data_IF_804641122645
#
_entry.id   IF_804641122645
#
_cell.length_a   1.000
_cell.length_b   1.000
_cell.length_c   1.000
_cell.angle_alpha   90.00
_cell.angle_beta   90.00
_cell.angle_gamma   90.00
#
_symmetry.space_group_name_H-M   'P 1'
#
loop_
_entity.id
_entity.type
_entity.pdbx_description
1 polymer ?
#
# COMPACT_ATOMS: atom_id res chain seq x y z
N UNK A 1 28.01 7.64 -16.31
CA UNK A 1 26.69 8.13 -15.44
C UNK A 1 26.15 7.45 -14.77
N UNK A 2 25.71 7.72 -13.44
CA UNK A 2 25.07 7.26 -12.44
C UNK A 2 23.69 6.67 -12.51
N UNK A 3 23.37 5.73 -12.99
CA UNK A 3 21.92 4.98 -13.26
C UNK A 3 20.61 5.77 -12.57
N UNK A 4 19.68 6.06 -13.11
CA UNK A 4 19.03 6.89 -12.36
C UNK A 4 18.23 5.72 -11.20
N UNK A 5 17.77 6.54 -10.36
CA UNK A 5 17.02 5.90 -8.90
C UNK A 5 16.08 6.69 -9.56
N UNK A 6 14.59 5.24 -8.95
CA UNK A 6 13.52 5.56 -8.73
C UNK A 6 12.50 5.08 -7.51
N UNK A 7 11.71 5.60 -7.10
CA UNK A 7 11.03 5.50 -5.85
C UNK A 7 9.60 4.97 -6.20
N UNK A 8 9.09 4.13 -5.88
CA UNK A 8 7.51 3.70 -5.68
C UNK A 8 6.81 4.29 -4.19
N UNK A 9 5.81 5.00 -4.63
CA UNK A 9 5.19 5.78 -3.28
C UNK A 9 3.83 5.57 -3.36
N UNK A 10 2.86 5.07 -2.58
CA UNK A 10 1.60 4.69 -2.73
C UNK A 10 0.88 5.38 -1.64
N UNK A 11 0.91 6.76 -1.77
CA UNK A 11 0.36 7.30 -0.28
C UNK A 11 -1.49 7.49 -0.79
N UNK A 12 -1.72 7.77 0.83
CA UNK A 12 -2.96 7.82 1.08
C UNK A 12 -3.64 9.05 1.31
N UNK A 13 -4.99 9.64 0.85
CA UNK A 13 -5.43 10.49 1.89
C UNK A 13 -6.82 10.08 2.17
N UNK A 14 -7.76 11.00 3.16
CA UNK A 14 -9.27 10.28 4.05
C UNK A 14 -10.43 11.30 2.77
N UNK A 15 -10.46 11.08 1.69
CA UNK A 15 -11.18 11.44 0.67
C UNK A 15 -11.64 10.46 -0.44
N UNK A 16 -12.80 9.65 -0.40
CA UNK A 16 -13.06 9.09 -1.60
C UNK A 16 -13.90 9.28 -2.23
N UNK A 17 -14.87 10.20 -1.93
CA UNK A 17 -16.24 11.27 -2.37
C UNK A 17 -16.14 11.80 -2.84
N UNK A 18 -15.59 13.11 -3.05
CA UNK A 18 -15.23 14.42 -3.40
C UNK A 18 -14.28 14.44 -4.60
N UNK A 19 -15.10 14.24 -5.57
CA UNK A 19 -14.48 14.03 -7.12
C UNK A 19 -13.42 15.40 -7.29
N UNK A 20 -13.75 16.64 -7.19
CA UNK A 20 -13.05 17.89 -7.40
C UNK A 20 -11.70 17.64 -6.28
N UNK A 21 -11.92 17.47 -5.33
CA UNK A 21 -10.90 17.56 -3.98
C UNK A 21 -9.84 16.33 -4.16
N UNK A 22 -10.29 15.57 -4.58
CA UNK A 22 -9.69 14.05 -5.05
C UNK A 22 -8.85 14.70 -6.54
N UNK A 23 -9.27 15.12 -7.83
CA UNK A 23 -8.70 15.89 -8.23
C UNK A 23 -7.58 16.84 -8.23
N UNK A 24 -7.95 17.76 -7.13
CA UNK A 24 -6.96 19.23 -6.55
C UNK A 24 -5.99 18.20 -6.03
N UNK A 25 -6.09 17.02 -5.19
CA UNK A 25 -5.03 16.75 -3.94
C UNK A 25 -4.31 15.62 -5.40
N UNK A 26 -4.76 15.26 -6.01
CA UNK A 26 -3.47 14.42 -7.19
C UNK A 26 -2.84 14.73 -8.32
N UNK A 27 -3.66 16.38 -8.57
CA UNK A 27 -3.08 17.45 -9.18
C UNK A 27 -1.41 17.78 -9.46
N UNK A 28 -1.02 17.90 -8.23
CA UNK A 28 0.74 17.92 -7.73
C UNK A 28 1.35 16.96 -8.37
N UNK A 29 1.08 15.93 -8.54
CA UNK A 29 1.53 14.77 -9.16
C UNK A 29 1.48 14.84 -10.81
N UNK A 30 0.79 15.52 -11.45
CA UNK A 30 0.16 15.22 -12.82
C UNK A 30 1.88 16.21 -13.27
N UNK A 31 2.45 15.54 -14.52
CA UNK A 31 3.25 17.08 -15.20
C UNK A 31 4.61 17.41 -14.69
N UNK A 32 5.23 16.43 -13.89
CA UNK A 32 6.10 17.17 -12.52
C UNK A 32 7.49 15.99 -13.05
N UNK A 33 8.47 16.55 -13.87
CA UNK A 33 9.64 15.78 -14.15
C UNK A 33 9.97 15.20 -13.83
N UNK A 34 10.48 13.50 -13.65
CA UNK A 34 10.68 12.72 -13.30
C UNK A 34 9.97 12.22 -12.09
N UNK A 35 8.48 12.14 -12.39
CA UNK A 35 7.37 11.61 -11.41
C UNK A 35 6.36 11.47 -12.56
N UNK A 36 5.68 9.73 -12.40
CA UNK A 36 4.85 9.46 -12.82
C UNK A 36 3.49 9.39 -12.08
N UNK A 37 2.33 9.86 -12.14
CA UNK A 37 1.75 9.21 -11.63
C UNK A 37 0.82 7.94 -12.41
N UNK A 38 0.74 7.06 -11.19
CA UNK A 38 0.63 5.75 -12.41
C UNK A 38 -1.09 5.39 -12.30
N UNK A 39 -1.93 5.34 -10.94
CA UNK A 39 -3.44 5.78 -10.89
C UNK A 39 -3.47 6.40 -9.78
N UNK A 40 -4.70 6.63 -9.25
CA UNK A 40 -5.65 6.71 -8.28
C UNK A 40 -7.15 6.43 -8.11
N UNK A 41 -7.08 5.45 -6.97
CA UNK A 41 -8.39 4.45 -6.87
C UNK A 41 -8.91 5.14 -5.29
N UNK A 42 -9.86 6.25 -6.02
CA UNK A 42 -11.19 6.24 -4.76
C UNK A 42 -11.65 5.11 -4.36
N UNK A 43 -11.72 5.17 -2.92
CA UNK A 43 -12.99 4.07 -2.41
C UNK A 43 -14.28 4.97 -2.20
N UNK A 44 -15.46 5.43 -1.98
CA UNK A 44 -16.27 6.02 -2.06
C UNK A 44 -16.37 5.35 -0.55
N UNK A 45 -16.62 4.04 -0.19
CA UNK A 45 -17.71 3.27 1.08
C UNK A 45 -16.94 3.64 2.01
N UNK A 46 -14.99 3.43 1.81
CA UNK A 46 -13.97 3.63 2.70
C UNK A 46 -14.01 4.87 3.60
N UNK A 47 -14.13 5.82 2.59
CA UNK A 47 -13.95 7.06 1.72
C UNK A 47 -12.41 7.58 2.17
N UNK A 48 -11.61 6.79 1.22
CA UNK A 48 -10.31 7.15 1.06
C UNK A 48 -9.98 7.01 -0.68
N UNK A 49 -8.68 7.69 -0.60
CA UNK A 49 -8.04 7.74 -2.03
C UNK A 49 -6.52 7.03 -1.92
N UNK A 50 -6.45 5.64 -2.31
CA UNK A 50 -5.18 5.23 -2.65
C UNK A 50 -4.55 6.09 -3.96
N UNK A 51 -3.49 5.98 -4.24
CA UNK A 51 -2.66 6.73 -5.01
C UNK A 51 -1.33 6.32 -5.08
N UNK A 52 -1.22 5.54 -6.48
CA UNK A 52 0.15 5.00 -6.90
C UNK A 52 1.26 6.05 -7.51
N UNK A 53 2.37 6.52 -7.66
CA UNK A 53 3.49 7.22 -8.09
C UNK A 53 4.81 6.86 -8.25
N UNK A 54 5.33 6.62 -9.05
CA UNK A 54 6.96 6.27 -9.29
C UNK A 54 7.83 7.44 -9.59
N UNK A 55 8.50 7.69 -9.47
CA UNK A 55 9.40 8.70 -9.56
C UNK A 55 10.63 8.74 -9.11
N UNK A 56 11.68 9.78 -9.49
CA UNK A 56 13.39 10.13 -8.92
C UNK A 56 13.10 10.67 -7.47
N UNK A 57 13.74 10.50 -6.56
CA UNK A 57 14.08 10.69 -5.27
C UNK A 57 13.67 11.97 -4.74
N UNK A 58 14.38 13.10 -5.19
CA UNK A 58 14.25 14.64 -4.76
C UNK A 58 12.89 15.33 -5.41
N UNK A 59 12.55 15.21 -7.19
CA UNK A 59 11.25 15.44 -7.52
C UNK A 59 9.75 14.87 -6.92
N UNK A 60 10.00 13.26 -6.53
CA UNK A 60 8.96 12.88 -5.99
C UNK A 60 8.80 13.49 -4.68
N UNK A 61 9.42 13.47 -3.37
CA UNK A 61 9.68 14.15 -2.99
C UNK A 61 8.83 15.40 -2.59
N UNK A 62 9.05 16.23 -3.12
CA UNK A 62 8.28 17.34 -3.49
C UNK A 62 6.80 17.35 -4.22
N UNK A 63 6.59 16.34 -5.11
CA UNK A 63 5.66 16.16 -5.40
C UNK A 63 4.48 15.37 -4.23
N UNK A 64 5.11 14.94 -3.71
CA UNK A 64 4.59 14.70 -2.11
C UNK A 64 3.83 15.25 -1.61
N UNK A 65 4.87 15.93 -1.40
CA UNK A 65 4.83 17.37 -0.37
C UNK A 65 3.57 18.20 -0.46
N UNK A 66 3.47 18.23 -1.45
CA UNK A 66 2.77 19.49 -2.43
C UNK A 66 1.37 18.67 -2.76
N UNK A 67 1.34 17.47 -2.83
CA UNK A 67 -0.10 16.61 -2.94
C UNK A 67 -0.58 16.31 -1.36
N UNK A 68 0.54 16.32 0.19
CA UNK A 68 0.36 16.10 1.51
C UNK A 68 -0.43 18.05 1.94
N UNK A 69 0.00 19.06 1.70
CA UNK A 69 -0.75 20.38 1.93
C UNK A 69 -1.99 20.56 0.87
N UNK A 70 -2.53 20.15 -0.45
CA UNK A 70 -3.48 19.50 -0.98
C UNK A 70 -4.81 19.37 0.28
N UNK A 71 -4.32 18.24 0.59
CA UNK A 71 -5.16 16.99 1.51
C UNK A 71 -5.63 17.99 2.84
N UNK A 72 -4.06 18.75 3.29
CA UNK A 72 -4.26 19.78 4.77
C UNK A 72 -5.17 20.00 4.86
N UNK A 73 -5.18 21.24 3.40
CA UNK A 73 -6.43 22.29 3.05
C UNK A 73 -7.37 22.25 2.56
N UNK A 74 -7.81 20.80 2.04
CA UNK A 74 -9.03 20.44 1.56
C UNK A 74 -9.85 19.61 2.56
N UNK A 75 -9.19 18.93 3.47
CA UNK A 75 -9.76 17.63 4.27
C UNK A 75 -10.07 18.22 5.76
N UNK A 76 -11.11 18.45 6.37
CA UNK A 76 -11.18 18.52 7.47
C UNK A 76 -11.39 17.36 8.41
N UNK A 77 -10.46 16.36 8.97
CA UNK A 77 -10.75 15.16 10.15
C UNK A 77 -12.01 15.65 11.24
N UNK A 78 -12.27 16.88 11.40
CA UNK A 78 -13.14 17.02 12.20
C UNK A 78 -14.77 16.28 11.68
N UNK A 79 -14.57 16.58 10.55
CA UNK A 79 -15.76 16.13 9.49
C UNK A 79 -15.90 14.87 8.79
N UNK A 80 -14.32 14.37 8.46
CA UNK A 80 -14.16 13.31 8.36
C UNK A 80 -14.54 12.28 8.59
N UNK A 81 -15.58 10.94 7.46
CA UNK A 81 -16.33 9.79 7.98
C UNK A 81 -15.37 8.74 7.13
N UNK A 82 -15.38 7.70 7.76
CA UNK A 82 -14.98 6.48 6.85
C UNK A 82 -15.08 5.30 7.60
N UNK A 83 -15.09 4.25 6.35
CA UNK A 83 -14.85 2.66 7.23
C UNK A 83 -13.53 2.49 7.55
N UNK A 84 -12.67 3.06 6.76
CA UNK A 84 -11.11 2.57 7.13
C UNK A 84 -10.82 3.11 7.90
N UNK A 85 -9.59 2.91 9.03
CA UNK A 85 -9.18 3.36 9.39
C UNK A 85 -8.44 4.51 9.37
N UNK A 86 -8.33 5.54 9.95
CA UNK A 86 -7.15 6.63 9.38
C UNK A 86 -6.87 7.80 10.64
N UNK A 87 -5.90 8.66 10.70
CA UNK A 87 -5.96 9.34 11.69
C UNK A 87 -5.13 11.06 11.16
N UNK A 88 -5.15 10.67 9.70
CA UNK A 88 -5.29 12.34 9.25
C UNK A 88 -5.54 12.54 7.82
N UNK A 89 -5.98 13.50 7.52
CA UNK A 89 -5.81 14.09 6.10
C UNK A 89 -5.28 13.52 4.67
N UNK A 90 -4.29 13.73 4.43
CA UNK A 90 -2.72 12.47 4.46
C UNK A 90 -3.14 11.69 5.51
N UNK A 91 -2.83 10.32 4.94
CA UNK A 91 -3.55 9.71 6.38
C UNK A 91 -1.51 8.89 6.46
N UNK A 92 -1.32 8.18 4.90
CA UNK A 92 0.19 7.89 4.79
C UNK A 92 0.77 8.07 3.70
N UNK A 93 2.13 7.96 3.69
CA UNK A 93 3.07 8.37 2.89
C UNK A 93 3.68 6.64 2.54
N UNK A 94 3.70 5.89 1.82
CA UNK A 94 4.76 4.59 2.44
C UNK A 94 5.19 4.71 1.02
N UNK A 95 6.64 4.43 0.78
CA UNK A 95 7.73 4.34 -0.43
C UNK A 95 8.43 3.14 0.04
N UNK A 96 8.63 2.99 -1.27
CA UNK A 96 9.67 1.23 -1.79
C UNK A 96 10.31 1.20 -2.56
N UNK A 97 11.65 1.12 -2.24
CA UNK A 97 12.48 1.01 -3.28
C UNK A 97 11.91 -0.21 -4.36
N UNK A 98 12.36 0.64 -6.14
CA UNK A 98 11.97 0.42 -7.23
C UNK A 98 12.38 0.06 -8.05
N UNK A 99 13.99 1.34 -8.42
CA UNK A 99 14.98 0.31 -9.21
C UNK A 99 16.07 1.36 -9.04
N UNK A 100 16.99 0.98 -9.02
CA UNK A 100 18.55 1.30 -8.59
C UNK A 100 18.81 2.12 -6.96
N UNK A 101 17.67 1.72 -6.04
CA UNK A 101 17.47 2.66 -4.87
C UNK A 101 17.79 1.15 -3.71
N UNK A 102 18.30 1.28 -2.42
CA UNK A 102 18.42 0.69 -1.39
C UNK A 102 16.86 1.26 -0.56
N UNK A 103 16.94 0.46 0.48
CA UNK A 103 15.74 0.25 1.43
C UNK A 103 16.87 1.19 2.20
N UNK A 104 17.81 1.51 3.10
CA UNK A 104 18.39 2.54 3.66
C UNK A 104 18.70 3.98 2.75
N UNK A 105 18.23 4.06 1.43
CA UNK A 105 17.96 5.37 0.77
C UNK A 105 16.50 5.65 0.93
N UNK A 106 15.72 4.80 0.82
CA UNK A 106 14.20 5.21 1.16
C UNK A 106 14.07 5.58 2.56
N UNK A 107 14.56 4.48 3.01
CA UNK A 107 14.34 5.33 4.68
C UNK A 107 14.68 6.87 5.33
N UNK A 108 15.88 6.85 4.40
CA UNK A 108 16.29 8.20 4.54
C UNK A 108 15.58 9.20 3.91
N UNK A 109 14.88 9.33 2.67
CA UNK A 109 13.99 9.84 1.81
C UNK A 109 12.80 9.88 3.11
N UNK A 110 12.09 8.93 3.41
CA UNK A 110 10.96 8.99 4.57
C UNK A 110 11.12 10.33 5.58
N UNK A 111 12.03 9.65 6.28
CA UNK A 111 12.70 10.71 7.51
C UNK A 111 12.07 12.06 6.85
N UNK A 112 12.99 12.54 5.80
CA UNK A 112 13.25 14.13 5.11
C UNK A 112 11.50 14.18 4.58
N UNK A 113 10.86 13.62 4.32
CA UNK A 113 9.51 13.97 3.89
C UNK A 113 8.77 14.30 5.36
N UNK A 114 9.07 12.96 6.53
CA UNK A 114 8.60 13.18 7.61
C UNK A 114 9.11 14.95 8.19
N UNK A 115 9.65 15.03 8.18
CA UNK A 115 10.45 16.45 8.82
C UNK A 115 10.00 17.42 7.91
N UNK A 116 10.08 17.36 6.98
CA UNK A 116 9.52 18.34 6.02
C UNK A 116 8.35 19.01 6.38
N UNK A 117 7.01 17.71 6.19
CA UNK A 117 6.07 17.89 6.09
C UNK A 117 5.80 18.89 7.54
N UNK A 118 6.44 18.75 8.74
CA UNK A 118 6.51 19.48 10.33
C UNK A 118 6.34 20.40 9.60
N UNK A 119 8.02 20.86 9.28
CA UNK A 119 8.31 22.06 9.05
C UNK A 119 7.30 22.69 8.14
N UNK A 120 6.92 22.33 7.08
CA UNK A 120 6.32 23.42 6.28
C UNK A 120 4.57 23.62 6.63
N UNK A 121 3.94 22.48 7.47
CA UNK A 121 2.59 22.16 7.36
C UNK A 121 2.03 22.48 9.33
N UNK A 122 3.04 22.18 10.09
CA UNK A 122 3.12 21.74 11.50
C UNK A 122 1.96 20.47 11.80
N UNK A 123 1.88 19.45 10.62
CA UNK A 123 1.31 18.05 11.03
C UNK A 123 2.16 16.99 11.61
N UNK A 124 1.90 16.57 12.46
CA UNK A 124 2.75 16.12 13.26
C UNK A 124 2.65 14.48 12.48
N UNK A 125 3.99 14.01 12.52
CA UNK A 125 4.36 12.61 12.00
C UNK A 125 4.74 11.44 12.78
N UNK A 126 4.03 10.57 11.81
CA UNK A 126 4.69 9.10 12.79
C UNK A 126 5.54 8.19 11.63
N UNK A 127 6.61 7.51 12.46
CA UNK A 127 7.32 6.59 11.04
C UNK A 127 7.02 5.24 11.43
N UNK A 128 6.60 4.28 10.62
CA UNK A 128 6.12 3.07 10.65
C UNK A 128 7.10 2.15 9.57
N UNK A 129 7.01 0.75 9.59
CA UNK A 129 8.02 0.03 8.76
C UNK A 129 9.50 0.05 9.27
N UNK A 130 10.57 0.67 7.95
CA UNK A 130 11.79 -0.14 8.76
C UNK A 130 12.07 1.73 9.17
N UNK A 131 11.68 2.58 9.07
CA UNK A 131 12.09 3.51 9.68
C UNK A 131 11.11 4.04 11.55
N UNK A 132 10.68 3.01 11.62
CA UNK A 132 9.72 2.76 13.04
C UNK A 132 10.67 2.92 14.29
N UNK A 133 10.18 4.15 16.09
CA UNK A 133 11.15 4.09 15.80
C UNK A 133 11.02 2.83 17.34
N UNK A 134 10.27 1.65 17.17
CA UNK A 134 10.02 0.79 18.01
C UNK A 134 9.38 -0.11 16.96
N UNK A 135 9.41 -1.86 17.96
CA UNK A 135 8.87 -2.48 17.14
C UNK A 135 7.00 -2.72 16.95
N UNK A 136 6.52 -1.78 17.90
CA UNK A 136 4.87 -1.56 17.89
C UNK A 136 4.96 -0.98 16.73
N UNK A 137 5.34 0.66 16.57
CA UNK A 137 5.06 1.30 15.05
C UNK A 137 5.31 0.65 13.82
N UNK A 138 6.41 -0.58 14.10
CA UNK A 138 6.18 -1.14 13.12
C UNK A 138 4.30 -1.40 11.94
N UNK A 139 3.81 -1.57 13.05
CA UNK A 139 2.22 -1.95 12.34
C UNK A 139 1.37 -0.79 12.40
N UNK A 140 0.97 -0.05 11.14
CA UNK A 140 -0.20 0.87 10.66
C UNK A 140 -1.28 0.61 11.77
N UNK A 141 -1.57 -0.58 12.38
CA UNK A 141 -2.61 -1.00 13.03
C UNK A 141 -2.45 -0.54 14.94
N UNK A 142 -1.15 -0.25 15.02
CA UNK A 142 -0.89 -0.13 16.29
C UNK A 142 -0.92 1.48 16.52
N UNK A 143 -0.58 2.27 15.48
CA UNK A 143 -0.13 3.48 15.25
C UNK A 143 -1.92 4.55 14.81
N UNK A 144 -2.83 3.95 14.01
CA UNK A 144 -4.15 3.98 14.18
C UNK A 144 -4.59 3.48 15.08
N UNK A 145 -4.26 2.63 15.85
CA UNK A 145 -5.21 2.32 17.10
C UNK A 145 -6.36 3.07 17.90
N UNK A 146 -8.28 3.23 17.59
CA UNK A 146 -8.48 4.72 18.19
C UNK A 146 -8.84 5.48 16.48
N UNK A 147 -8.27 5.15 16.07
CA UNK A 147 -8.34 6.15 14.71
C UNK A 147 -8.25 7.35 15.10
N UNK A 148 -8.60 8.64 14.31
CA UNK A 148 -8.08 10.14 14.69
C UNK A 148 -8.86 10.37 15.94
N UNK A 149 -9.91 10.13 16.35
CA UNK A 149 -10.29 10.59 17.37
C UNK A 149 -10.10 10.08 18.83
N UNK A 150 -9.87 8.70 18.81
CA UNK A 150 -8.91 7.96 19.93
C UNK A 150 -7.68 8.33 20.11
N UNK A 151 -6.99 8.63 19.31
CA UNK A 151 -5.50 8.66 19.18
C UNK A 151 -5.29 10.59 19.69
N UNK A 152 -6.26 11.53 19.15
CA UNK A 152 -6.57 12.41 19.70
C UNK A 152 -6.11 12.57 20.80
N UNK A 153 -7.38 11.95 22.06
CA UNK A 153 -7.08 11.68 23.47
C UNK A 153 -5.76 11.35 23.91
N UNK A 154 -5.11 10.31 23.20
CA UNK A 154 -3.72 9.71 23.56
C UNK A 154 -2.32 10.14 23.42
N UNK A 155 -2.38 10.87 22.11
CA UNK A 155 -1.19 11.72 21.92
C UNK A 155 -0.43 12.02 22.39
N UNK A 156 -0.93 12.84 23.98
CA UNK A 156 0.19 13.28 24.66
C UNK A 156 0.89 12.29 25.53
N UNK A 157 0.69 11.24 25.21
CA UNK A 157 1.40 9.93 26.16
C UNK A 157 2.30 9.41 25.69
N UNK A 158 3.88 9.36 26.34
CA UNK A 158 4.55 9.02 25.89
C UNK A 158 4.83 7.80 24.88
N UNK A 159 4.03 7.09 25.03
CA UNK A 159 3.87 5.67 24.06
C UNK A 159 3.06 5.88 23.11
N UNK A 160 2.12 7.32 22.81
CA UNK A 160 1.21 7.28 21.95
C UNK A 160 2.10 8.47 20.55
N UNK A 161 2.66 9.50 21.40
CA UNK A 161 2.93 10.68 20.65
C UNK A 161 3.81 10.47 19.48
N UNK A 162 3.68 11.43 18.51
CA UNK A 162 4.16 11.54 17.44
C UNK A 162 5.40 11.40 17.45
N UNK A 163 6.26 11.37 15.96
CA UNK A 163 7.39 11.10 16.24
C UNK A 163 8.21 12.42 15.76
N UNK A 164 7.41 12.83 15.25
CA UNK A 164 7.89 14.36 15.29
C UNK A 164 6.82 15.45 15.23
N UNK A 165 7.17 16.32 15.93
CA UNK A 165 6.20 17.50 15.87
C UNK A 165 5.58 17.14 17.35
N UNK A 166 4.65 18.41 18.05
CA UNK A 166 4.21 18.30 19.21
C UNK A 166 3.71 16.82 20.00
N UNK A 167 3.65 16.69 21.30
CA UNK A 167 3.02 15.65 21.28
C UNK A 167 1.00 16.02 21.58
N UNK A 168 0.69 16.00 20.66
CA UNK A 168 -0.60 15.94 20.10
C UNK A 168 -0.96 15.90 18.50
N UNK A 169 -2.60 16.04 18.00
CA UNK A 169 -2.72 15.49 16.74
C UNK A 169 -2.79 17.23 16.38
N UNK A 170 -3.14 17.52 15.03
CA UNK A 170 -3.22 19.08 14.19
C UNK A 170 -4.72 18.60 14.33
N UNK A 171 -5.59 19.58 14.97
CA UNK A 171 -6.78 20.00 14.59
C UNK A 171 -7.53 19.56 13.79
N UNK A 172 -7.28 19.82 12.41
CA UNK A 172 -7.85 19.76 10.97
C UNK A 172 -7.56 18.81 10.45
N UNK A 173 -5.88 18.93 10.28
CA UNK A 173 -5.51 17.66 9.51
C UNK A 173 -4.85 16.46 10.07
N UNK A 174 -4.77 16.35 11.37
CA UNK A 174 -4.56 15.13 12.34
C UNK A 174 -3.26 14.61 12.03
N UNK A 175 -2.67 13.65 11.88
CA UNK A 175 -1.34 13.55 11.72
C UNK A 175 -0.74 12.43 10.11
N UNK A 176 0.32 12.55 9.75
CA UNK A 176 0.86 11.85 9.23
C UNK A 176 1.58 10.62 9.11
N UNK A 177 1.54 9.57 8.70
CA UNK A 177 2.64 8.30 8.87
C UNK A 177 3.49 8.13 7.36
N UNK A 178 4.86 8.30 7.70
CA UNK A 178 5.72 8.42 6.73
C UNK A 178 6.28 7.11 6.88
N UNK A 179 6.32 5.50 6.06
CA UNK A 179 6.65 4.70 5.76
C UNK A 179 8.07 4.68 4.88
N UNK A 180 9.33 3.90 5.16
CA UNK A 180 10.04 2.88 3.81
C UNK A 180 9.33 1.53 4.59
N UNK A 181 9.49 0.38 3.34
CA UNK A 181 9.12 -0.82 3.09
C UNK A 181 10.08 -1.14 2.43
N UNK A 182 10.09 -2.65 2.26
CA UNK A 182 10.57 -3.25 1.68
C UNK A 182 10.18 -3.80 -0.04
N UNK A 183 9.28 -4.03 0.68
CA UNK A 183 7.78 -4.11 -0.75
C UNK A 183 6.33 -3.62 -0.76
N UNK A 184 5.70 -2.93 -1.63
CA UNK A 184 4.48 -2.72 -1.62
C UNK A 184 3.76 -3.51 -1.48
N UNK A 185 2.44 -3.53 -0.67
CA UNK A 185 1.22 -4.54 -0.80
C UNK A 185 0.95 -5.06 -2.64
N UNK A 186 0.61 -6.38 -2.84
CA UNK A 186 0.41 -6.83 -4.25
C UNK A 186 -1.05 -7.40 -3.78
N UNK A 187 -1.93 -6.78 -3.74
CA UNK A 187 -3.68 -7.33 -4.35
C UNK A 187 -3.82 -8.68 -5.05
N UNK A 188 -4.14 -9.66 -4.42
CA UNK A 188 -4.33 -10.98 -5.82
C UNK A 188 -5.04 -11.47 -4.88
N UNK A 189 -6.48 -11.96 -5.90
CA UNK A 189 -7.69 -12.28 -5.55
C UNK A 189 -7.87 -13.29 -6.57
N UNK A 190 -8.06 -14.48 -5.90
CA UNK A 190 -8.94 -15.94 -6.34
C UNK A 190 -10.33 -16.59 -6.12
N UNK A 191 -10.74 -16.30 -7.35
CA UNK A 191 -12.29 -16.29 -7.64
C UNK A 191 -12.32 -17.89 -7.31
N UNK A 192 -13.73 -18.41 -6.45
CA UNK A 192 -14.24 -19.80 -6.36
C UNK A 192 -15.55 -20.23 -7.12
N UNK A 193 -15.71 -20.94 -7.86
CA UNK A 193 -17.00 -21.66 -8.39
C UNK A 193 -18.07 -21.99 -7.31
N UNK A 194 -17.96 -21.56 -6.10
CA UNK A 194 -19.24 -21.56 -4.96
C UNK A 194 -19.55 -20.88 -4.63
N UNK A 195 -20.71 -20.56 -4.06
CA UNK A 195 -21.20 -19.71 -3.32
C UNK A 195 -21.02 -19.08 -2.05
N UNK A 196 -20.28 -20.69 -1.26
CA UNK A 196 -20.15 -21.13 -0.03
C UNK A 196 -18.99 -20.33 0.55
N UNK A 197 -19.09 -19.46 1.56
CA UNK A 197 -18.31 -18.71 2.03
C UNK A 197 -17.67 -18.89 2.80
N UNK A 198 -18.05 -20.05 3.64
CA UNK A 198 -17.12 -21.29 4.40
C UNK A 198 -15.84 -21.76 3.99
N UNK A 199 -16.03 -21.79 2.82
CA UNK A 199 -14.85 -22.97 2.01
C UNK A 199 -13.99 -21.88 1.50
N UNK A 200 -13.78 -20.69 0.94
CA UNK A 200 -13.18 -19.60 1.07
C UNK A 200 -12.87 -18.71 2.64
N UNK A 201 -13.36 -18.95 3.35
CA UNK A 201 -12.53 -18.45 5.19
C UNK A 201 -11.74 -19.65 5.57
N UNK A 202 -12.21 -20.92 5.02
CA UNK A 202 -11.38 -22.27 5.58
C UNK A 202 -9.46 -22.50 4.44
N UNK A 203 -10.18 -22.29 3.09
CA UNK A 203 -8.87 -21.84 2.32
C UNK A 203 -7.89 -20.41 2.58
N UNK A 204 -8.33 -19.24 2.70
CA UNK A 204 -7.92 -18.13 3.58
C UNK A 204 -7.07 -18.46 4.93
N UNK A 205 -7.59 -19.17 5.43
CA UNK A 205 -7.23 -19.82 6.68
C UNK A 205 -5.74 -20.40 6.73
N UNK A 206 -5.88 -21.61 5.39
CA UNK A 206 -4.87 -22.24 5.63
C UNK A 206 -3.72 -21.64 4.46
N UNK A 207 -3.44 -20.40 3.61
CA UNK A 207 -3.09 -19.37 2.89
C UNK A 207 -2.00 -18.38 3.69
N UNK A 208 -2.56 -18.34 4.93
CA UNK A 208 -2.18 -16.92 5.24
C UNK A 208 -1.02 -17.16 6.63
N UNK A 209 -0.31 -16.10 6.99
CA UNK A 209 1.08 -16.78 7.90
C UNK A 209 0.11 -16.63 9.30
N UNK A 210 -0.63 -15.50 9.45
CA UNK A 210 -0.73 -16.10 10.95
C UNK A 210 -1.30 -17.15 11.52
N UNK A 211 -1.69 -18.12 10.66
CA UNK A 211 -2.57 -19.02 10.96
C UNK A 211 -1.46 -20.45 10.34
N UNK A 212 -0.62 -20.32 10.02
CA UNK A 212 0.65 -21.28 10.05
C UNK A 212 0.98 -21.42 8.19
N UNK A 213 0.28 -20.76 7.42
CA UNK A 213 0.91 -20.35 6.06
C UNK A 213 1.48 -19.85 5.31
N UNK A 214 1.43 -19.27 4.46
CA UNK A 214 2.98 -18.00 3.98
C UNK A 214 2.97 -16.87 4.51
N UNK A 215 4.04 -16.73 5.33
CA UNK A 215 4.72 -15.67 6.47
C UNK A 215 4.28 -14.44 5.74
N UNK A 216 4.52 -14.51 4.60
CA UNK A 216 4.18 -13.21 3.92
C UNK A 216 2.80 -13.01 2.96
N UNK A 217 2.18 -13.57 3.62
CA UNK A 217 0.58 -13.28 2.85
C UNK A 217 -0.32 -13.48 4.24
N UNK A 218 -1.24 -12.05 3.94
CA UNK A 218 -2.83 -12.17 4.84
C UNK A 218 -3.98 -12.55 3.65
N UNK A 219 -4.68 -13.22 4.33
CA UNK A 219 -5.81 -13.82 3.35
C UNK A 219 -7.13 -13.73 4.40
N UNK A 220 -8.21 -13.13 3.20
CA UNK A 220 -9.64 -13.50 4.12
C UNK A 220 -10.61 -13.69 2.73
N UNK A 221 -11.50 -14.94 3.27
CA UNK A 221 -12.25 -15.10 2.47
C UNK A 221 -13.97 -14.03 2.60
N UNK A 222 -14.31 -13.60 1.34
CA UNK A 222 -14.87 -13.03 0.90
C UNK A 222 -15.90 -13.20 -0.39
N UNK A 223 -17.11 -12.65 -0.02
CA UNK A 223 -18.12 -12.24 -0.94
C UNK A 223 -18.71 -11.14 -1.32
N UNK A 224 -18.04 -10.75 -2.78
CA UNK A 224 -18.45 -9.80 -3.57
C UNK A 224 -20.08 -9.38 -4.04
N UNK A 225 -20.29 -8.65 -3.40
CA UNK A 225 -22.08 -8.34 -4.09
C UNK A 225 -22.15 -8.47 -5.30
N UNK A 226 -21.27 -7.53 -6.21
CA UNK A 226 -21.23 -7.51 -7.54
C UNK A 226 -20.61 -8.81 -8.58
N UNK A 227 -20.51 -9.94 -7.86
CA UNK A 227 -19.97 -10.92 -8.66
C UNK A 227 -20.82 -12.61 -8.42
N UNK A 228 -20.49 -13.31 -8.96
CA UNK A 228 -20.71 -15.20 -8.57
C UNK A 228 -20.07 -15.76 -8.19
N UNK A 229 -20.46 -16.65 -7.01
CA UNK A 229 -19.24 -17.17 -6.58
C UNK A 229 -18.29 -16.28 -4.92
N UNK A 230 -17.37 -16.56 -4.38
CA UNK A 230 -16.71 -16.59 -3.20
C UNK A 230 -15.16 -16.70 -4.03
N UNK A 231 -14.51 -15.57 -2.96
CA UNK A 231 -13.03 -14.81 -3.30
C UNK A 231 -12.28 -15.50 -2.15
N UNK A 232 -11.02 -15.99 -2.41
CA UNK A 232 -9.59 -15.31 -1.58
C UNK A 232 -9.26 -14.63 -1.71
N UNK A 233 -9.55 -13.49 -1.19
CA UNK A 233 -8.78 -12.02 -1.34
C UNK A 233 -7.39 -12.35 -0.24
N UNK A 234 -6.27 -11.74 -0.48
CA UNK A 234 -4.84 -11.69 -0.34
C UNK A 234 -4.12 -10.28 -0.71
N UNK A 235 -3.34 -10.20 0.78
CA UNK A 235 -2.76 -9.38 0.34
C UNK A 235 -1.20 -9.95 0.69
N UNK A 236 -0.04 -10.19 -0.43
CA UNK A 236 1.20 -10.24 -0.59
C UNK A 236 2.00 -9.22 -0.27
N UNK A 237 2.71 -9.42 1.01
CA UNK A 237 3.96 -8.46 1.18
C UNK A 237 5.51 -8.83 1.00
N UNK A 238 5.23 -9.91 0.18
CA UNK A 238 6.58 -10.26 -0.16
C UNK A 238 6.23 -11.74 -1.33
N UNK A 239 6.47 -11.35 -2.54
CA UNK A 239 6.14 -11.96 -4.07
C UNK A 239 7.50 -12.75 -4.07
N UNK A 240 8.40 -11.90 -3.87
CA UNK A 240 9.81 -12.68 -4.07
C UNK A 240 9.88 -14.28 -3.24
N UNK A 241 9.84 -14.11 -2.12
CA UNK A 241 9.50 -14.99 -0.78
C UNK A 241 8.28 -16.35 -1.31
N UNK A 242 7.24 -15.16 -1.54
CA UNK A 242 5.98 -16.21 -1.88
C UNK A 242 5.65 -15.84 -3.16
N UNK A 243 6.06 -16.21 -4.39
CA UNK A 243 5.41 -16.26 -5.96
C UNK A 243 4.05 -16.01 -5.65
N UNK A 244 3.65 -15.36 -6.88
CA UNK A 244 1.92 -15.26 -7.16
C UNK A 244 1.58 -17.30 -7.55
N UNK A 245 2.45 -17.75 -8.05
CA UNK A 245 2.05 -18.96 -8.78
C UNK A 245 1.78 -20.20 -7.52
N UNK A 246 2.37 -19.67 -6.36
CA UNK A 246 2.76 -21.02 -5.41
C UNK A 246 1.58 -20.37 -4.86
N UNK A 247 1.34 -19.20 -4.20
CA UNK A 247 -0.05 -18.98 -3.76
C UNK A 247 -1.37 -18.94 -4.48
N UNK A 248 -1.38 -19.19 -5.66
CA UNK A 248 -2.55 -19.79 -6.45
C UNK A 248 -2.64 -21.07 -7.11
N UNK A 249 -1.66 -22.03 -6.75
CA UNK A 249 -1.55 -23.18 -7.06
C UNK A 249 -2.03 -23.46 -5.71
N UNK A 250 -1.59 -22.59 -4.50
CA UNK A 250 -2.00 -23.89 -2.90
C UNK A 250 -3.60 -23.29 -3.26
N UNK A 251 -4.48 -22.19 -3.27
CA UNK A 251 -5.83 -22.20 -2.99
C UNK A 251 -6.58 -22.89 -3.91
N UNK A 252 -5.51 -23.34 -5.47
CA UNK A 252 -6.20 -23.75 -6.52
C UNK A 252 -6.58 -25.29 -5.71
N UNK A 253 -5.45 -26.26 -5.25
CA UNK A 253 -5.40 -27.49 -4.57
C UNK A 253 -6.02 -27.40 -3.24
N UNK A 254 -6.27 -26.47 -2.43
CA UNK A 254 -7.11 -26.36 -1.56
C UNK A 254 -8.62 -26.59 -1.97
N UNK A 255 -8.95 -25.82 -2.88
CA UNK A 255 -10.19 -25.40 -3.44
C UNK A 255 -10.85 -27.02 -3.76
N UNK A 256 -9.71 -27.84 -4.46
CA UNK A 256 -10.08 -29.11 -5.11
C UNK A 256 -10.52 -30.19 -4.23
N UNK A 257 -10.31 -29.60 -2.62
CA UNK A 257 -10.48 -30.81 -1.71
C UNK A 257 -11.76 -30.72 -1.56
N UNK A 258 -12.87 -29.64 -1.72
CA UNK A 258 -13.93 -29.39 -1.59
C UNK A 258 -15.01 -29.53 -3.15
N UNK A 259 -13.68 -30.37 -3.44
CA UNK A 259 -14.71 -30.27 -5.43
C UNK A 259 -15.13 -28.83 -5.94
N UNK A 260 -14.72 -27.62 -5.23
CA UNK A 260 -14.55 -26.44 -6.02
C UNK A 260 -13.45 -25.98 -6.76
N UNK A 261 -14.29 -25.41 -8.30
CA UNK A 261 -13.05 -25.26 -9.18
C UNK A 261 -12.98 -23.63 -9.13
N UNK A 262 -11.39 -23.40 -8.96
CA UNK A 262 -11.03 -21.63 -9.41
C UNK A 262 -11.73 -21.46 -11.31
N UNK A 263 -12.10 -20.42 -10.77
CA UNK A 263 -12.62 -19.96 -11.97
C UNK A 263 -12.02 -18.86 -12.75
N UNK A 264 -10.70 -18.36 -11.68
CA UNK A 264 -9.57 -16.69 -12.19
C UNK A 264 -9.06 -16.84 -10.85
N UNK A 265 -8.46 -15.33 -11.12
CA UNK A 265 -7.65 -14.65 -10.65
C UNK A 265 -7.58 -12.97 -10.90
N UNK A 266 -7.13 -12.03 -9.90
CA UNK A 266 -6.89 -10.86 -10.14
C UNK A 266 -6.40 -10.16 -9.43
N UNK A 267 -5.16 -9.40 -10.22
CA UNK A 267 -4.28 -8.55 -9.49
C UNK A 267 -5.18 -7.74 -9.17
N UNK A 268 -5.11 -7.10 -7.75
CA UNK A 268 -6.06 -5.38 -7.71
C UNK A 268 -4.73 -4.33 -7.79
N UNK A 269 -4.40 -3.56 -8.77
CA UNK A 269 -3.84 -2.04 -8.61
C UNK A 269 -2.04 -2.48 -9.20
N UNK A 270 -1.50 -1.87 -8.97
CA UNK A 270 0.20 -2.21 -9.87
C UNK A 270 0.49 -3.38 -9.20
N UNK A 271 1.72 -4.06 -10.14
CA UNK A 271 2.57 -5.04 -9.67
C UNK A 271 4.18 -4.96 -10.36
N UNK A 272 4.66 -5.22 -9.93
CA UNK A 272 6.10 -5.46 -10.19
C UNK A 272 6.44 -6.49 -11.22
N UNK A 273 6.86 -6.02 -12.56
CA UNK A 273 6.87 -6.70 -13.28
C UNK A 273 7.82 -8.59 -13.01
N UNK A 274 8.76 -8.35 -12.38
CA UNK A 274 9.25 -9.53 -12.16
C UNK A 274 8.73 -10.49 -10.96
N UNK A 275 7.87 -10.12 -10.63
CA UNK A 275 6.92 -10.94 -9.92
C UNK A 275 5.48 -11.73 -11.06
N UNK A 276 5.53 -11.56 -12.36
CA UNK A 276 5.01 -11.41 -13.31
C UNK A 276 5.60 -12.91 -13.88
N UNK A 277 6.87 -12.16 -14.27
CA UNK A 277 7.71 -12.89 -14.61
C UNK A 277 7.73 -14.25 -13.89
N UNK A 278 8.41 -14.13 -12.76
CA UNK A 278 8.44 -15.48 -12.20
C UNK A 278 7.47 -16.48 -12.20
N UNK A 279 5.89 -15.92 -12.24
CA UNK A 279 4.95 -16.77 -12.31
C UNK A 279 5.19 -17.38 -14.02
N UNK A 280 5.75 -16.57 -15.05
CA UNK A 280 5.79 -16.81 -16.29
C UNK A 280 6.39 -17.93 -16.31
N UNK A 281 8.10 -17.75 -16.13
CA UNK A 281 8.97 -18.86 -15.84
C UNK A 281 8.42 -20.17 -15.30
N UNK A 282 7.79 -20.18 -14.08
CA UNK A 282 7.40 -21.49 -13.42
C UNK A 282 6.09 -21.95 -14.38
N UNK A 283 5.32 -21.33 -15.06
CA UNK A 283 4.24 -22.02 -15.87
C UNK A 283 4.34 -22.83 -17.02
N UNK A 284 5.27 -21.98 -17.49
CA UNK A 284 6.08 -22.33 -19.14
C UNK A 284 7.34 -22.86 -19.00
N UNK A 285 8.08 -23.07 -17.84
CA UNK A 285 9.09 -24.50 -17.59
C UNK A 285 10.17 -23.40 -18.54
N UNK A 286 10.12 -22.09 -18.29
CA UNK A 286 11.47 -21.80 -18.92
C UNK A 286 12.82 -22.01 -18.59
N UNK A 287 13.89 -22.15 -18.99
CA UNK A 287 15.22 -22.74 -18.58
C UNK A 287 16.46 -21.46 -19.35
N UNK A 288 17.00 -20.87 -18.62
CA UNK A 288 17.83 -19.99 -18.70
C UNK A 288 16.98 -18.08 -19.36
N UNK A 289 15.83 -18.49 -19.01
CA UNK A 289 15.02 -17.03 -18.83
C UNK A 289 15.54 -16.03 -18.94
N UNK A 290 15.97 -14.52 -19.14
CA UNK A 290 16.98 -13.69 -18.72
C UNK A 290 15.83 -12.56 -19.25
N UNK A 291 15.71 -11.69 -17.99
CA UNK A 291 14.62 -10.06 -18.23
C UNK A 291 15.00 -9.13 -19.56
N UNK A 292 16.16 -9.47 -20.31
CA UNK A 292 16.53 -8.38 -21.20
C UNK A 292 16.17 -9.37 -22.66
N UNK A 293 15.45 -10.89 -22.89
CA UNK A 293 14.95 -11.14 -23.65
C UNK A 293 13.78 -10.64 -23.92
N UNK A 294 12.99 -9.49 -23.15
CA UNK A 294 11.96 -9.11 -23.08
C UNK A 294 11.93 -7.69 -23.92
N UNK A 295 11.54 -7.43 -25.15
CA UNK A 295 12.09 -6.11 -26.05
C UNK A 295 11.91 -4.85 -25.18
N UNK A 296 10.57 -4.94 -24.75
CA UNK A 296 10.02 -3.61 -23.74
C UNK A 296 11.16 -2.75 -22.64
N UNK A 297 12.09 -4.16 -22.34
CA UNK A 297 12.79 -3.73 -21.24
C UNK A 297 13.81 -2.87 -21.74
N UNK A 298 14.25 -3.33 -22.85
CA UNK A 298 15.23 -2.29 -23.56
C UNK A 298 15.09 -0.73 -24.19
N UNK A 299 13.35 -0.34 -23.93
CA UNK A 299 13.20 0.81 -23.73
C UNK A 299 12.68 1.27 -22.31
N UNK A 300 12.49 0.45 -21.55
CA UNK A 300 12.75 0.82 -19.88
C UNK A 300 14.09 1.04 -19.15
N UNK A 301 15.23 1.83 -19.82
CA UNK A 301 16.41 3.11 -19.60
C UNK A 301 16.40 3.67 -18.13
#
# INVERSE_FOLDING_TARGET
>A
MTEKQYVLAVPNFSDGRRKEVIEAIVEPLKNVEGVSLVSYEPEHDFNRTVVTVIGEPAPLKEALLNMAKKSYELINMEEQEGTHPRIGSQDTIPIFPFKNITIEECVNLAEEIGEEIYKRFEVPVFFSGQNARNEDRKALSFIRKGQYEGLKEVAHTDERKPDVGPAALHPTAGATIVSADLEGLTAYNIFLATDDLSIAKAIAKGVRGPSGGFSTVRAVGIKFPEREGVVVSMNMFDCGATPLYRAFNFVKQEAARYGVAVTGSEIVGPVKLDYIINSLEYYLGLEGFRKEQILETHLMK
#
